data_IF_056609918277
#
_entry.id   IF_056609918277
#
_cell.length_a   1.000
_cell.length_b   1.000
_cell.length_c   1.000
_cell.angle_alpha   90.00
_cell.angle_beta   90.00
_cell.angle_gamma   90.00
#
_symmetry.space_group_name_H-M   'P 1'
#
loop_
_entity.id
_entity.type
_entity.pdbx_description
1 polymer ?
#
# COMPACT_ATOMS: atom_id res chain seq x y z
N UNK A 1 -9.50 1.46 32.23
CA UNK A 1 -9.35 2.98 31.80
C UNK A 1 -9.01 3.57 30.34
N UNK A 2 -8.46 2.50 29.74
CA UNK A 2 -8.24 2.98 27.88
C UNK A 2 -10.00 2.48 27.41
N UNK A 3 -10.68 1.85 27.86
CA UNK A 3 -12.04 1.62 27.13
C UNK A 3 -13.01 3.34 27.51
N UNK A 4 -12.83 3.88 28.65
CA UNK A 4 -12.96 5.23 28.90
C UNK A 4 -12.48 6.21 27.75
N UNK A 5 -11.21 6.24 27.64
CA UNK A 5 -11.21 7.18 26.75
C UNK A 5 -11.08 6.53 25.39
N UNK A 6 -11.56 5.06 24.97
CA UNK A 6 -12.10 4.95 23.67
C UNK A 6 -13.83 5.60 23.25
N UNK A 7 -14.52 5.69 24.36
CA UNK A 7 -15.32 5.96 24.74
C UNK A 7 -15.86 7.23 24.50
N UNK A 8 -15.01 8.36 25.05
CA UNK A 8 -14.79 9.45 24.49
C UNK A 8 -14.07 10.14 23.88
N UNK A 9 -13.52 9.38 23.10
CA UNK A 9 -11.87 10.00 22.38
C UNK A 9 -12.30 9.56 20.81
N UNK A 10 -13.09 8.10 20.55
CA UNK A 10 -13.03 7.60 19.17
C UNK A 10 -13.64 8.43 18.20
N UNK A 11 -14.65 8.46 18.12
CA UNK A 11 -15.51 9.47 17.61
C UNK A 11 -14.96 10.82 17.30
N UNK A 12 -14.52 11.61 18.50
CA UNK A 12 -13.73 12.72 17.72
C UNK A 12 -12.38 12.65 16.97
N UNK A 13 -11.57 11.71 17.29
CA UNK A 13 -10.02 11.20 16.80
C UNK A 13 -10.78 10.56 15.15
N UNK A 14 -11.56 10.09 14.83
CA UNK A 14 -11.93 9.45 13.77
C UNK A 14 -12.60 10.84 12.64
N UNK A 15 -13.24 11.81 13.20
CA UNK A 15 -13.72 13.04 12.52
C UNK A 15 -12.64 13.89 12.39
N UNK A 16 -11.50 14.05 13.26
CA UNK A 16 -10.57 15.02 12.92
C UNK A 16 -9.63 14.50 11.76
N UNK A 17 -9.93 13.30 11.92
CA UNK A 17 -8.57 12.49 10.63
C UNK A 17 -9.63 12.36 9.08
N UNK A 18 -10.87 12.16 9.44
CA UNK A 18 -11.88 11.97 8.20
C UNK A 18 -11.91 13.50 7.83
N UNK A 19 -11.58 14.73 8.42
CA UNK A 19 -11.39 16.08 7.47
C UNK A 19 -10.29 16.11 6.93
N UNK A 20 -9.05 15.50 7.66
CA UNK A 20 -7.96 16.11 7.18
C UNK A 20 -7.60 15.01 5.86
N UNK A 21 -7.99 13.20 5.86
CA UNK A 21 -7.43 12.98 4.75
C UNK A 21 -8.51 12.59 3.85
N UNK A 22 -10.23 12.80 4.00
CA UNK A 22 -10.91 12.86 3.22
C UNK A 22 -12.28 11.46 2.95
N UNK A 23 -10.92 10.18 3.77
CA UNK A 23 -11.76 9.03 3.64
C UNK A 23 -12.47 8.28 5.22
N UNK A 24 -13.20 8.10 5.51
CA UNK A 24 -13.73 7.96 7.09
C UNK A 24 -13.89 6.25 7.26
N UNK A 25 -13.47 5.63 6.11
CA UNK A 25 -13.12 4.52 6.63
C UNK A 25 -11.72 3.84 6.72
N UNK A 26 -11.29 4.54 6.20
CA UNK A 26 -9.50 4.47 6.35
C UNK A 26 -8.96 4.79 7.51
N UNK A 27 -9.94 6.23 8.28
CA UNK A 27 -9.38 7.02 9.68
C UNK A 27 -10.20 6.15 10.08
N UNK A 28 -11.24 5.46 10.46
CA UNK A 28 -11.34 4.81 11.33
C UNK A 28 -10.57 3.49 11.47
N UNK A 29 -10.33 2.62 10.53
CA UNK A 29 -9.27 1.46 10.91
C UNK A 29 -7.61 2.44 11.16
N UNK A 30 -6.85 3.40 11.19
CA UNK A 30 -6.32 4.19 11.47
C UNK A 30 -6.46 4.56 13.53
N UNK A 31 -7.45 4.60 13.17
CA UNK A 31 -7.86 4.97 14.91
C UNK A 31 -8.21 3.63 15.79
N UNK A 32 -8.93 2.57 14.73
CA UNK A 32 -8.64 1.29 15.64
C UNK A 32 -7.25 0.94 15.84
N UNK A 33 -6.53 0.88 14.96
CA UNK A 33 -5.04 0.60 15.03
C UNK A 33 -3.89 0.93 16.31
N UNK A 34 -4.47 2.65 16.27
CA UNK A 34 -4.05 3.07 17.37
C UNK A 34 -4.01 2.93 18.79
N UNK A 35 -5.64 2.80 19.06
CA UNK A 35 -6.34 2.05 20.34
C UNK A 35 -5.45 0.52 20.32
N UNK A 36 -5.70 -0.10 19.27
CA UNK A 36 -4.71 -1.47 19.99
C UNK A 36 -3.22 -1.48 20.35
N UNK A 37 -2.71 -0.19 19.25
CA UNK A 37 -1.08 -0.46 19.96
C UNK A 37 -0.83 0.48 21.69
N UNK A 38 -2.66 1.03 21.50
CA UNK A 38 -2.34 1.60 23.05
C UNK A 38 -2.95 0.37 24.05
N UNK A 39 -3.73 -0.56 23.42
CA UNK A 39 -3.72 -1.74 24.61
C UNK A 39 -2.54 -2.32 24.77
N UNK A 40 -1.55 -2.74 23.42
CA UNK A 40 -0.17 -3.34 24.08
C UNK A 40 1.01 -2.73 24.74
N UNK A 41 0.86 -1.36 24.79
CA UNK A 41 2.29 -0.72 24.64
C UNK A 41 1.50 0.39 26.63
N UNK A 42 0.31 0.13 26.47
CA UNK A 42 0.16 1.05 28.24
C UNK A 42 0.32 0.59 29.24
N UNK A 43 -0.12 -0.96 29.01
CA UNK A 43 0.17 -1.87 30.52
C UNK A 43 1.72 -1.54 30.98
N UNK A 44 2.65 -1.19 29.80
CA UNK A 44 4.23 -1.89 30.37
C UNK A 44 4.90 -0.20 30.50
N UNK A 45 4.44 0.37 29.30
CA UNK A 45 5.06 2.00 29.34
C UNK A 45 4.14 2.67 30.25
N UNK A 46 2.92 2.55 30.79
CA UNK A 46 1.90 3.70 31.17
C UNK A 46 0.97 4.52 30.29
N UNK A 47 0.25 4.99 31.14
CA UNK A 47 -0.91 6.01 29.89
C UNK A 47 0.28 7.07 29.41
N UNK A 48 -0.07 7.83 28.33
CA UNK A 48 0.37 9.28 27.82
C UNK A 48 -0.41 10.28 28.94
N UNK A 49 0.61 11.15 29.34
CA UNK A 49 -0.43 12.31 29.61
C UNK A 49 -1.44 13.01 28.88
N UNK A 50 -1.70 12.96 27.29
CA UNK A 50 -2.70 13.17 26.90
C UNK A 50 -2.59 12.35 25.94
N UNK A 51 -3.44 11.44 26.91
CA UNK A 51 -4.10 9.68 25.81
C UNK A 51 -4.41 10.40 24.01
N UNK A 52 -5.82 11.46 24.63
CA UNK A 52 -6.07 11.82 22.94
C UNK A 52 -5.82 12.35 22.17
N UNK A 53 -3.93 13.07 22.08
CA UNK A 53 -3.19 13.58 21.69
C UNK A 53 -2.29 12.43 20.92
N UNK A 54 -1.73 11.11 21.67
CA UNK A 54 -1.30 10.21 21.14
C UNK A 54 -2.23 9.44 20.14
N UNK A 55 -3.61 9.06 20.35
CA UNK A 55 -4.15 8.48 19.51
C UNK A 55 -3.86 9.10 18.43
N UNK A 56 -4.41 10.10 18.31
CA UNK A 56 -4.72 10.88 16.94
C UNK A 56 -3.67 10.67 16.35
N UNK A 57 -2.27 11.63 16.98
CA UNK A 57 -0.54 11.50 16.31
C UNK A 57 -0.44 9.92 15.55
N UNK A 58 -0.68 8.52 16.59
CA UNK A 58 -0.68 7.59 15.61
C UNK A 58 -1.28 7.04 15.28
N UNK A 59 -1.97 7.41 14.61
CA UNK A 59 -3.39 7.27 13.55
C UNK A 59 -3.06 8.12 12.34
N UNK A 60 -2.49 8.82 12.47
CA UNK A 60 -2.43 10.02 12.06
C UNK A 60 -0.98 9.68 10.97
N UNK A 61 0.18 9.40 11.49
CA UNK A 61 1.68 8.73 11.21
C UNK A 61 0.90 7.32 10.91
N UNK A 62 -0.09 6.40 10.71
CA UNK A 62 -0.43 5.23 10.05
C UNK A 62 -0.79 5.53 8.59
N UNK A 63 -2.15 6.49 8.72
CA UNK A 63 -2.63 6.88 7.62
C UNK A 63 -1.15 7.46 6.61
N UNK A 64 -0.32 8.46 7.05
CA UNK A 64 0.78 8.69 6.32
C UNK A 64 1.76 7.56 5.33
N UNK A 65 2.18 6.71 6.72
CA UNK A 65 3.00 5.66 6.21
C UNK A 65 2.31 4.89 5.34
N UNK A 66 0.82 4.64 5.22
CA UNK A 66 -0.04 4.41 4.04
C UNK A 66 0.16 4.82 2.58
N UNK A 67 -0.07 6.12 2.69
CA UNK A 67 0.16 6.93 1.31
C UNK A 67 1.30 7.24 0.90
N UNK A 68 2.53 6.82 1.80
CA UNK A 68 3.75 7.04 1.15
C UNK A 68 3.99 5.62 0.68
N UNK A 69 3.56 4.42 1.38
CA UNK A 69 3.72 3.05 0.87
C UNK A 69 3.38 3.26 -0.52
N UNK A 70 1.85 3.26 -0.81
CA UNK A 70 1.01 3.53 -2.56
C UNK A 70 1.57 4.41 -3.40
N UNK A 71 2.31 5.33 -3.06
CA UNK A 71 3.35 6.17 -3.50
C UNK A 71 4.39 5.23 -3.85
N UNK A 72 4.73 4.88 -3.36
CA UNK A 72 6.13 4.13 -3.62
C UNK A 72 5.54 2.69 -4.60
N UNK A 73 4.89 2.08 -4.18
CA UNK A 73 4.15 1.10 -5.12
C UNK A 73 3.73 1.24 -6.41
N UNK A 74 2.83 2.96 -6.55
CA UNK A 74 2.36 3.44 -7.97
C UNK A 74 3.88 3.88 -8.69
N UNK A 75 4.57 4.01 -8.52
CA UNK A 75 6.31 4.89 -8.77
C UNK A 75 7.04 2.98 -9.59
N UNK A 76 6.73 2.21 -8.31
CA UNK A 76 7.55 0.99 -9.10
C UNK A 76 7.20 0.52 -10.11
N UNK A 77 5.18 0.50 -10.32
CA UNK A 77 4.49 -0.18 -11.73
C UNK A 77 4.57 0.68 -12.73
N UNK A 78 4.99 1.98 -12.59
CA UNK A 78 5.00 2.85 -13.72
C UNK A 78 6.54 2.64 -13.99
N UNK A 79 7.57 2.82 -13.44
CA UNK A 79 8.70 2.11 -13.94
C UNK A 79 9.03 0.63 -14.07
N UNK A 80 7.82 -0.65 -13.60
CA UNK A 80 8.10 -1.78 -14.15
C UNK A 80 7.02 -1.61 -15.67
N UNK A 81 6.16 -0.74 -15.95
CA UNK A 81 5.34 -0.88 -17.31
C UNK A 81 6.57 -0.18 -18.36
N UNK A 82 6.97 0.81 -18.00
CA UNK A 82 8.38 1.64 -19.30
C UNK A 82 9.53 0.86 -19.50
N UNK A 83 9.85 -0.04 -18.57
CA UNK A 83 10.81 -1.36 -19.12
C UNK A 83 10.45 -2.74 -19.73
N UNK A 84 8.95 -2.99 -19.16
CA UNK A 84 8.76 -4.04 -20.56
C UNK A 84 8.29 -3.03 -21.77
N UNK A 85 7.88 -1.76 -21.58
CA UNK A 85 7.76 -1.38 -23.36
C UNK A 85 8.89 -1.24 -23.95
N UNK A 86 9.96 -1.10 -23.11
CA UNK A 86 11.51 -0.94 -23.87
C UNK A 86 11.79 -2.39 -24.61
N UNK A 87 11.62 -3.31 -23.70
CA UNK A 87 11.65 -4.54 -23.70
C UNK A 87 11.10 -4.94 -24.83
N UNK A 88 9.56 -4.39 -25.40
CA UNK A 88 8.76 -5.15 -26.78
C UNK A 88 9.64 -3.96 -28.00
N UNK A 89 9.91 -3.11 -27.74
CA UNK A 89 10.75 -2.11 -28.87
C UNK A 89 11.78 -2.94 -29.42
N UNK A 90 12.95 -3.75 -28.03
CA UNK A 90 14.29 -3.93 -28.10
C UNK A 90 13.96 -5.33 -29.00
N UNK A 91 12.57 -6.07 -28.67
CA UNK A 91 12.01 -7.32 -29.37
C UNK A 91 11.46 -7.20 -30.81
N UNK A 92 10.94 -5.81 -30.74
CA UNK A 92 10.57 -5.59 -32.12
C UNK A 92 11.46 -4.84 -32.92
N UNK A 93 12.59 -4.81 -33.47
CA UNK A 93 13.96 -4.14 -33.79
C UNK A 93 14.65 -5.38 -34.03
N UNK A 94 15.05 -6.51 -33.23
CA UNK A 94 15.36 -7.51 -33.34
C UNK A 94 14.57 -8.61 -34.32
N UNK A 95 13.37 -8.93 -34.50
CA UNK A 95 12.61 -9.44 -35.42
C UNK A 95 12.41 -8.77 -37.25
N UNK A 96 13.06 -7.30 -36.82
CA UNK A 96 13.13 -6.93 -38.32
C UNK A 96 14.31 -7.02 -39.12
N UNK A 97 15.33 -7.49 -38.36
CA UNK A 97 16.49 -8.20 -38.56
C UNK A 97 16.92 -9.86 -39.44
N UNK A 98 15.72 -10.56 -38.97
CA UNK A 98 15.85 -11.61 -39.15
C UNK A 98 14.50 -11.90 -40.37
N UNK A 99 15.15 -12.80 -41.64
CA UNK A 99 14.65 -13.09 -42.48
C UNK A 99 12.79 -14.14 -42.05
N UNK A 100 11.78 -12.92 -41.86
CA UNK A 100 10.60 -13.82 -41.72
C UNK A 100 10.68 -15.29 -42.12
N UNK A 101 10.66 -15.90 -40.80
CA UNK A 101 10.40 -17.29 -40.92
C UNK A 101 8.83 -18.15 -40.67
N UNK A 102 7.85 -17.66 -41.44
CA UNK A 102 6.70 -18.02 -41.85
C UNK A 102 6.50 -19.74 -41.76
N UNK A 103 6.91 -20.18 -40.24
CA UNK A 103 7.05 -21.33 -40.15
C UNK A 103 5.98 -21.24 -38.86
N UNK A 104 4.60 -21.21 -39.08
CA UNK A 104 3.54 -21.50 -37.73
C UNK A 104 4.13 -23.00 -37.04
N UNK A 105 4.64 -23.91 -37.68
CA UNK A 105 4.51 -25.05 -37.11
C UNK A 105 6.16 -24.94 -35.69
N UNK A 106 6.77 -24.61 -35.63
CA UNK A 106 7.87 -24.05 -34.90
C UNK A 106 7.29 -22.94 -33.69
N UNK A 107 6.42 -22.45 -33.69
CA UNK A 107 5.52 -22.02 -32.82
C UNK A 107 5.12 -22.37 -31.56
N UNK A 108 4.43 -23.76 -32.54
CA UNK A 108 3.36 -24.54 -31.59
C UNK A 108 4.90 -25.63 -30.73
N UNK A 109 5.98 -25.69 -31.51
CA UNK A 109 6.83 -26.63 -30.48
C UNK A 109 7.03 -26.21 -29.18
N UNK A 110 7.76 -24.50 -29.28
CA UNK A 110 8.14 -23.62 -28.30
C UNK A 110 6.84 -23.29 -27.24
N UNK A 111 5.60 -23.79 -27.29
CA UNK A 111 4.36 -23.41 -26.68
C UNK A 111 4.45 -24.11 -25.62
N UNK A 112 4.64 -25.66 -26.49
CA UNK A 112 4.20 -26.96 -25.16
C UNK A 112 5.81 -27.62 -24.38
N UNK A 113 6.70 -26.40 -24.60
CA UNK A 113 8.22 -26.91 -24.25
C UNK A 113 8.36 -25.88 -22.71
N UNK A 114 7.67 -25.28 -22.26
CA UNK A 114 7.87 -24.09 -21.05
C UNK A 114 7.20 -24.90 -19.55
N UNK A 115 8.24 -25.54 -19.03
CA UNK A 115 7.97 -26.23 -17.68
C UNK A 115 7.87 -25.14 -16.75
N UNK A 116 6.81 -25.23 -16.63
CA UNK A 116 5.81 -24.60 -14.91
C UNK A 116 6.76 -25.26 -13.70
#
# INVERSE_FOLDING_TARGET
MIERIFRDEYGRAVAVLTRYFGDIDTAEEAVQEAFTIALQRWPADGVPASPAAWIITTARNRMINRLRRDASRRERHAQATLLLDASRDDQHSVDEDLPSVQDDRLRLIFTCCHPA
#
